data_IF_208583808953
#
_entry.id   IF_208583808953
#
_cell.length_a   1.000
_cell.length_b   1.000
_cell.length_c   1.000
_cell.angle_alpha   90.00
_cell.angle_beta   90.00
_cell.angle_gamma   90.00
#
_symmetry.space_group_name_H-M   'P 1'
#
loop_
_entity.id
_entity.type
_entity.pdbx_description
1 polymer ?
#
# COMPACT_ATOMS: atom_id res chain seq x y z
N UNK A 1 -1.28 -5.99 0.17
CA UNK A 1 -2.57 -5.29 -0.52
C UNK A 1 -1.47 -3.72 -0.70
N UNK A 2 -1.62 -3.41 -1.55
CA UNK A 2 -1.55 -1.97 -2.13
C UNK A 2 -2.09 -0.77 -2.07
N UNK A 3 -2.13 0.66 -2.02
CA UNK A 3 -2.97 1.52 -2.16
C UNK A 3 -2.68 2.57 -2.72
N UNK A 4 -3.31 2.96 -3.66
CA UNK A 4 -3.48 3.91 -4.18
C UNK A 4 -4.18 5.42 -3.56
N UNK A 5 -3.25 6.70 -2.80
CA UNK A 5 -3.32 6.89 -2.14
C UNK A 5 -4.60 8.31 -2.61
N UNK A 6 -6.10 8.89 -2.36
CA UNK A 6 -6.86 9.74 -2.41
C UNK A 6 -6.62 10.48 -1.48
N UNK A 7 -7.64 10.52 -0.35
CA UNK A 7 -7.69 11.49 0.41
C UNK A 7 -7.04 11.20 1.91
N UNK A 8 -6.57 9.56 1.74
CA UNK A 8 -5.81 9.11 2.83
C UNK A 8 -6.57 8.83 4.07
N UNK A 9 -7.97 8.92 4.33
CA UNK A 9 -8.87 8.73 5.05
C UNK A 9 -8.92 7.19 5.75
N UNK A 10 -8.99 6.29 4.55
CA UNK A 10 -8.84 4.73 5.05
C UNK A 10 -7.35 3.90 5.11
N UNK A 11 -6.01 4.64 4.71
CA UNK A 11 -4.76 4.09 4.30
C UNK A 11 -4.19 4.60 5.52
N UNK A 12 -4.10 3.43 6.42
CA UNK A 12 -2.90 3.39 7.51
C UNK A 12 -1.68 3.88 7.02
N UNK A 13 -0.97 4.59 7.61
CA UNK A 13 0.41 5.28 7.52
C UNK A 13 1.34 4.47 7.64
N UNK A 14 1.57 3.26 8.50
CA UNK A 14 2.65 2.90 9.12
C UNK A 14 3.01 1.12 8.58
N UNK A 15 1.27 0.77 8.30
CA UNK A 15 1.14 -0.95 8.11
C UNK A 15 0.54 -1.24 6.97
N UNK A 16 -0.15 0.14 5.73
CA UNK A 16 -0.34 -0.37 4.12
C UNK A 16 0.92 0.16 3.58
N UNK A 17 0.57 -0.98 2.38
CA UNK A 17 1.24 -0.51 1.39
C UNK A 17 0.96 0.69 1.09
N UNK A 18 1.42 1.57 0.94
CA UNK A 18 0.82 3.27 0.12
C UNK A 18 1.97 3.86 -1.00
N UNK A 19 3.24 3.97 0.12
CA UNK A 19 4.54 4.46 -0.74
C UNK A 19 5.16 3.53 -1.64
N UNK A 20 4.47 3.70 -3.15
CA UNK A 20 5.06 2.84 -4.21
C UNK A 20 6.64 2.50 -4.42
N UNK A 21 7.41 3.19 -3.61
CA UNK A 21 8.72 3.14 -3.84
C UNK A 21 8.96 2.07 -2.55
N UNK A 22 8.84 1.70 -1.82
CA UNK A 22 8.83 0.64 -0.83
C UNK A 22 8.51 -0.66 -1.35
N UNK A 23 8.72 -1.58 -1.43
CA UNK A 23 8.53 -2.87 -1.60
C UNK A 23 7.93 -3.20 -0.41
N UNK A 24 7.14 -2.67 0.30
CA UNK A 24 6.71 -3.09 1.71
C UNK A 24 5.55 -2.07 2.62
N UNK A 25 5.13 -2.28 3.72
CA UNK A 25 4.98 -0.81 4.44
C UNK A 25 6.05 -0.15 5.25
N UNK A 26 5.82 0.88 5.62
CA UNK A 26 6.66 1.88 6.37
C UNK A 26 7.04 0.99 7.47
N UNK A 27 6.34 0.40 8.50
CA UNK A 27 6.53 -0.39 9.52
C UNK A 27 7.85 -1.20 9.33
N UNK A 28 7.90 -2.16 8.50
CA UNK A 28 8.41 -3.25 7.59
C UNK A 28 10.04 -2.76 7.38
N UNK A 29 10.04 -1.65 6.97
CA UNK A 29 10.85 -0.74 6.29
C UNK A 29 12.22 -0.11 7.60
N UNK A 30 11.56 0.44 8.36
CA UNK A 30 12.09 0.95 9.78
C UNK A 30 12.20 -0.11 10.77
N UNK A 31 11.66 -1.16 10.44
CA UNK A 31 11.85 -2.12 11.54
C UNK A 31 11.11 -2.46 12.87
N UNK A 32 9.68 -1.96 12.80
CA UNK A 32 9.23 -1.46 13.97
C UNK A 32 8.80 -3.16 14.48
N UNK A 33 9.28 -3.41 15.71
CA UNK A 33 8.57 -4.83 16.21
C UNK A 33 7.00 -4.65 16.09
N UNK A 34 6.24 -6.29 15.31
CA UNK A 34 4.95 -5.57 15.08
C UNK A 34 4.71 -6.45 17.25
N UNK A 35 4.98 -5.21 17.81
CA UNK A 35 4.28 -6.18 19.63
C UNK A 35 2.84 -5.62 19.17
N UNK A 36 1.82 -6.78 20.31
CA UNK A 36 0.73 -6.47 19.71
C UNK A 36 0.08 -5.02 20.68
N UNK A 37 0.78 -4.29 21.02
CA UNK A 37 0.57 -3.36 22.03
C UNK A 37 0.81 -2.44 21.22
N UNK A 38 1.65 -2.83 20.10
CA UNK A 38 1.81 -1.20 19.44
C UNK A 38 0.58 -0.64 18.32
N UNK A 39 -0.02 0.48 18.50
CA UNK A 39 -1.06 0.80 18.20
C UNK A 39 -1.18 1.55 17.17
N UNK A 40 -0.11 1.43 16.12
CA UNK A 40 -0.10 2.23 14.95
C UNK A 40 -1.44 2.83 14.18
N UNK A 41 -1.80 3.05 14.38
CA UNK A 41 -3.43 3.12 14.16
C UNK A 41 -3.73 4.64 13.06
N UNK A 42 -2.42 5.53 13.02
CA UNK A 42 -2.55 6.40 11.86
C UNK A 42 -3.10 6.36 10.66
N UNK A 43 -3.71 7.55 9.96
CA UNK A 43 -3.96 7.39 8.96
C UNK A 43 -3.31 8.09 8.09
N UNK A 44 -2.82 8.33 6.81
CA UNK A 44 -2.30 8.95 5.50
C UNK A 44 -2.73 10.46 5.97
N UNK A 45 -4.22 10.51 6.35
CA UNK A 45 -4.31 11.99 6.54
C UNK A 45 -4.33 12.73 7.64
N UNK A 46 -3.84 11.75 8.49
CA UNK A 46 -3.60 12.69 9.62
C UNK A 46 -2.11 13.21 10.02
N UNK A 47 -1.30 13.05 8.96
CA UNK A 47 -0.03 13.41 8.28
C UNK A 47 -0.18 14.51 7.29
N UNK A 48 -2.01 15.07 7.23
CA UNK A 48 -1.23 15.88 5.88
C UNK A 48 -2.58 16.97 6.53
N UNK A 49 -2.32 18.64 6.03
CA UNK A 49 -2.69 19.74 6.66
C UNK A 49 -2.95 20.57 5.49
N UNK A 50 -3.84 20.88 5.12
CA UNK A 50 -3.81 21.70 3.92
C UNK A 50 -3.74 21.23 2.20
N UNK A 51 -3.24 20.07 2.51
CA UNK A 51 -3.29 19.37 1.39
C UNK A 51 -1.70 19.11 0.52
N UNK A 52 -0.91 19.98 2.00
CA UNK A 52 0.25 19.31 2.39
C UNK A 52 1.07 18.64 2.99
N UNK A 53 2.21 17.87 3.27
CA UNK A 53 2.81 16.94 3.91
C UNK A 53 3.17 16.95 5.13
N UNK A 54 2.40 17.22 6.68
CA UNK A 54 2.89 17.38 8.08
C UNK A 54 3.38 16.11 8.54
N UNK A 55 4.67 15.48 8.46
CA UNK A 55 5.51 14.19 8.59
C UNK A 55 6.61 14.84 9.66
N UNK A 56 6.52 13.80 10.92
CA UNK A 56 7.43 14.36 11.89
C UNK A 56 8.99 14.11 11.80
N UNK A 57 9.64 15.21 11.71
CA UNK A 57 10.98 15.14 11.94
C UNK A 57 11.29 13.99 12.43
N UNK A 58 11.11 13.22 12.84
CA UNK A 58 11.41 12.07 14.07
C UNK A 58 11.59 10.89 12.63
N UNK A 59 10.71 10.49 11.77
CA UNK A 59 10.91 10.12 10.10
C UNK A 59 12.22 10.47 9.65
N UNK A 60 12.59 11.88 9.72
CA UNK A 60 13.73 12.16 9.10
C UNK A 60 15.01 11.72 9.94
N UNK A 61 14.83 11.56 11.12
CA UNK A 61 16.46 11.31 11.57
C UNK A 61 16.42 9.71 11.66
N UNK A 62 15.55 9.23 11.33
CA UNK A 62 15.33 7.60 11.01
C UNK A 62 15.74 7.02 9.28
N UNK A 63 15.60 7.92 8.28
CA UNK A 63 15.65 7.69 7.16
C UNK A 63 15.12 8.78 6.45
N UNK A 64 16.10 9.80 6.14
CA UNK A 64 15.66 10.62 5.35
C UNK A 64 15.81 10.93 3.44
N UNK A 65 15.71 9.14 3.40
CA UNK A 65 15.62 9.54 1.92
C UNK A 65 14.18 9.00 1.83
N UNK A 66 13.12 8.29 3.26
CA UNK A 66 12.08 7.69 2.97
C UNK A 66 11.01 9.02 3.16
N UNK A 67 11.68 10.31 3.99
CA UNK A 67 11.50 11.07 4.25
C UNK A 67 11.25 12.54 2.77
N UNK A 68 12.21 12.38 2.55
CA UNK A 68 12.10 13.25 0.93
C UNK A 68 11.63 12.52 0.52
N UNK A 69 11.03 10.94 0.30
CA UNK A 69 10.26 10.63 -0.92
C UNK A 69 9.16 10.71 -0.66
N UNK A 70 8.31 10.54 0.76
CA UNK A 70 6.85 10.88 0.73
C UNK A 70 6.74 11.90 0.77
N UNK A 71 7.30 13.36 0.93
CA UNK A 71 7.08 14.66 0.50
C UNK A 71 7.08 14.77 -0.59
N UNK A 72 7.55 13.95 -1.85
CA UNK A 72 7.23 14.09 -3.11
C UNK A 72 6.40 13.49 -3.58
N UNK A 73 5.62 13.00 -2.80
CA UNK A 73 4.33 12.45 -3.20
C UNK A 73 3.24 13.49 -3.51
N UNK A 74 2.52 13.76 -4.63
CA UNK A 74 1.47 14.31 -4.66
C UNK A 74 0.47 14.13 -4.12
N UNK A 75 -0.12 15.02 -3.40
CA UNK A 75 -1.03 14.66 -2.61
C UNK A 75 -2.70 15.33 -3.71
N UNK A 76 -3.48 14.09 -3.37
CA UNK A 76 -5.04 14.21 -4.31
C UNK A 76 -5.89 15.11 -3.42
N UNK A 77 -6.45 15.98 -4.28
CA UNK A 77 -7.28 16.79 -3.39
C UNK A 77 -8.02 16.07 -1.78
N UNK A 78 -8.93 17.21 -1.46
CA UNK A 78 -9.94 16.39 -0.60
C UNK A 78 -10.82 15.87 -1.16
N UNK A 79 -11.63 14.82 -0.60
CA UNK A 79 -12.65 14.34 -1.13
C UNK A 79 -12.72 13.18 -2.40
N UNK A 80 -11.31 12.92 -3.19
CA UNK A 80 -10.64 12.04 -3.34
C UNK A 80 -10.75 10.30 -2.91
N UNK A 81 -11.63 9.59 -3.12
CA UNK A 81 -11.22 8.50 -2.50
C UNK A 81 -9.83 7.71 -2.54
N UNK A 82 -8.93 6.84 -0.95
CA UNK A 82 -8.27 5.98 -1.44
C UNK A 82 -8.55 4.85 -2.42
N UNK A 83 -7.68 4.27 -3.05
CA UNK A 83 -9.03 2.82 -3.67
C UNK A 83 -7.77 1.52 -3.33
N UNK A 84 -7.80 0.47 -3.07
CA UNK A 84 -7.42 -0.58 -2.96
C UNK A 84 -6.63 -0.79 -4.16
N UNK A 85 -5.34 -1.23 -4.45
CA UNK A 85 -4.62 -1.82 -5.61
C UNK A 85 -3.40 -2.84 -5.58
N UNK A 86 -3.54 -4.14 -6.44
CA UNK A 86 -3.11 -5.10 -6.45
C UNK A 86 -1.47 -4.68 -6.30
N UNK A 87 -0.43 -4.93 -5.75
CA UNK A 87 1.24 -4.79 -5.60
C UNK A 87 1.98 -5.26 -6.77
N UNK A 88 1.31 -6.05 -7.77
CA UNK A 88 2.19 -6.86 -8.70
C UNK A 88 1.37 -6.11 -10.00
N UNK A 89 0.44 -5.56 -10.21
CA UNK A 89 -0.69 -4.93 -11.84
C UNK A 89 0.02 -3.65 -11.69
N UNK A 90 1.09 -3.68 -12.67
CA UNK A 90 1.04 -2.57 -13.93
C UNK A 90 0.03 -1.98 -14.65
N UNK A 91 -1.12 -2.65 -14.45
CA UNK A 91 -2.18 -1.97 -14.69
C UNK A 91 -3.38 -1.66 -14.04
N UNK A 92 -4.10 -0.45 -14.33
CA UNK A 92 -4.53 0.56 -13.03
C UNK A 92 -6.27 -0.69 -13.40
N UNK A 93 -6.46 -1.29 -14.24
CA UNK A 93 -7.52 -1.84 -14.53
C UNK A 93 -7.50 -3.50 -14.39
N UNK A 94 -7.80 -4.29 -13.52
CA UNK A 94 -7.88 -5.55 -13.05
C UNK A 94 -9.31 -5.84 -13.44
N UNK A 95 -9.15 -6.56 -14.79
CA UNK A 95 -10.43 -6.81 -15.19
C UNK A 95 -10.99 -8.18 -14.25
N UNK A 96 -12.85 -8.27 -13.78
CA UNK A 96 -12.73 -9.58 -13.42
C UNK A 96 -12.12 -10.87 -13.61
N UNK A 97 -11.15 -10.88 -14.99
CA UNK A 97 -10.96 -11.93 -15.61
C UNK A 97 -9.54 -12.14 -14.85
N UNK A 98 -8.70 -11.12 -14.62
CA UNK A 98 -7.28 -11.19 -14.23
C UNK A 98 -7.37 -11.81 -12.68
N UNK A 99 -8.13 -11.03 -12.28
CA UNK A 99 -8.58 -11.68 -10.88
C UNK A 99 -8.94 -13.06 -10.41
N UNK A 100 -9.09 -13.93 -11.26
CA UNK A 100 -9.89 -14.69 -11.38
C UNK A 100 -8.91 -15.94 -11.61
N UNK A 101 -8.12 -15.55 -12.71
CA UNK A 101 -6.71 -16.05 -13.17
C UNK A 101 -5.55 -16.45 -12.26
N UNK A 102 -5.92 -15.21 -10.99
CA UNK A 102 -4.72 -15.11 -9.70
C UNK A 102 -5.05 -15.91 -8.85
N UNK A 103 -6.85 -15.88 -8.40
CA UNK A 103 -7.34 -17.05 -7.77
C UNK A 103 -7.25 -18.35 -8.17
N UNK A 104 -7.57 -18.41 -9.06
CA UNK A 104 -7.86 -19.89 -9.63
C UNK A 104 -6.76 -20.84 -8.91
N UNK A 105 -7.11 -21.83 -7.85
CA UNK A 105 -6.32 -22.73 -7.61
C UNK A 105 -5.52 -23.34 -8.72
N UNK A 106 -4.23 -23.52 -8.92
CA UNK A 106 -3.42 -24.32 -9.76
C UNK A 106 -3.96 -25.79 -9.56
N UNK A 107 -4.87 -26.43 -10.71
CA UNK A 107 -5.46 -27.21 -10.57
C UNK A 107 -4.50 -28.57 -11.02
N UNK A 108 -4.23 -28.92 -10.23
CA UNK A 108 -3.17 -30.20 -10.20
C UNK A 108 -3.54 -30.80 -11.94
N UNK A 109 -2.63 -30.98 -12.86
CA UNK A 109 -2.82 -31.35 -13.55
C UNK A 109 -3.38 -33.44 -13.61
N UNK A 110 -4.64 -33.39 -14.09
CA UNK A 110 -5.21 -34.66 -13.27
C UNK A 110 -4.98 -35.58 -14.71
N UNK A 111 -4.35 -37.02 -14.72
CA UNK A 111 -3.86 -37.06 -15.57
C UNK A 111 -5.04 -38.32 -16.52
N UNK A 112 -6.54 -38.01 -16.26
CA UNK A 112 -7.40 -38.72 -16.86
C UNK A 112 -7.74 -38.36 -18.02
N UNK A 113 -7.59 -37.19 -18.59
CA UNK A 113 -7.82 -36.74 -20.12
C UNK A 113 -6.81 -37.83 -21.22
N UNK A 114 -7.20 -39.08 -21.15
CA UNK A 114 -7.39 -39.93 -22.51
C UNK A 114 -8.31 -39.37 -23.69
N UNK A 115 -7.02 -38.73 -24.29
CA UNK A 115 -8.20 -38.64 -25.68
C UNK A 115 -8.63 -39.82 -25.98
N UNK A 116 -9.98 -39.42 -26.47
CA UNK A 116 -10.77 -40.28 -27.36
C UNK A 116 -11.14 -39.79 -28.50
#
# INVERSE_FOLDING_TARGET
MAWILGDGKMVNFWTHYWCILLKGSIADHIHIEHSPNNSLHAKVADFRIDGVWYIPNSLLSIDAGLFTEIKNIKLQPDGVQDCPTWAHSSDVNLSFKDAFEFIKPRGAVLPWFKKI
#
